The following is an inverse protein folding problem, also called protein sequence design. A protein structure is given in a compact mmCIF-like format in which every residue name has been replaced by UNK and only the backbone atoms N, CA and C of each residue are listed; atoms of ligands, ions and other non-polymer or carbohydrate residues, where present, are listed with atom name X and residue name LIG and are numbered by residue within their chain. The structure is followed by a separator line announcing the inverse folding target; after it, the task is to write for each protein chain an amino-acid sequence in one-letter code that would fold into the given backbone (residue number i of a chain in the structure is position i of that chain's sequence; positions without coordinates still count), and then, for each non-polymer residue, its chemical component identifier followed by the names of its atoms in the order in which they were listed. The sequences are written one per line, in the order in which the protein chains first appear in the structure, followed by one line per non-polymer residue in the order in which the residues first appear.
data_IF_462294234035
#
_entry.id   IF_462294234035
#
_cell.length_a   1.000
_cell.length_b   1.000
_cell.length_c   1.000
_cell.angle_alpha   90.00
_cell.angle_beta   90.00
_cell.angle_gamma   90.00
#
_symmetry.space_group_name_H-M   'P 1'
#
loop_
_entity.id
_entity.type
_entity.pdbx_description
1 polymer ?
#
# COMPACT_ATOMS: atom_id res chain seq x y z
N UNK A 1 -17.65 19.09 48.39
CA UNK A 1 -16.07 18.72 48.26
C UNK A 1 -15.88 18.78 46.66
N UNK A 2 -14.80 20.06 46.98
CA UNK A 2 -14.24 20.50 45.69
C UNK A 2 -13.27 19.71 44.85
N UNK A 3 -13.66 19.34 43.85
CA UNK A 3 -12.99 18.05 42.66
C UNK A 3 -11.90 18.90 42.12
N UNK A 4 -10.72 18.95 42.43
CA UNK A 4 -9.44 19.30 42.21
C UNK A 4 -9.26 18.95 40.36
N UNK A 5 -9.26 20.17 39.76
CA UNK A 5 -8.72 20.30 38.15
C UNK A 5 -7.83 19.10 37.78
N UNK A 6 -6.72 18.59 38.83
CA UNK A 6 -5.70 17.72 38.83
C UNK A 6 -6.33 16.34 38.60
N UNK A 7 -7.32 16.37 39.44
CA UNK A 7 -8.19 14.75 39.40
C UNK A 7 -9.01 14.64 38.19
N UNK A 8 -9.90 15.47 37.56
CA UNK A 8 -10.54 15.85 36.69
C UNK A 8 -9.42 15.27 35.11
N UNK A 9 -8.12 15.92 35.16
CA UNK A 9 -7.36 16.09 33.91
C UNK A 9 -7.19 14.57 34.19
N UNK A 10 -6.98 13.99 34.90
CA UNK A 10 -6.54 12.02 34.74
C UNK A 10 -7.55 11.76 34.86
N UNK A 11 -8.47 11.48 35.10
CA UNK A 11 -9.32 10.57 34.30
C UNK A 11 -9.96 11.17 33.17
N UNK A 12 -10.09 12.05 32.85
CA UNK A 12 -10.28 12.82 31.17
C UNK A 12 -9.34 11.73 30.50
N UNK A 13 -7.63 11.62 30.76
CA UNK A 13 -6.30 11.08 29.86
C UNK A 13 -6.52 10.07 30.33
N UNK A 14 -7.05 8.83 30.93
CA UNK A 14 -7.28 7.46 31.32
C UNK A 14 -8.54 7.37 30.47
N UNK A 15 -9.33 8.07 29.46
CA UNK A 15 -10.02 7.62 28.26
C UNK A 15 -9.70 8.08 26.76
N UNK A 16 -8.73 8.30 26.93
CA UNK A 16 -7.96 8.84 25.35
C UNK A 16 -7.37 7.47 24.68
N UNK A 17 -8.11 6.99 23.59
CA UNK A 17 -7.64 5.59 23.17
C UNK A 17 -6.96 6.39 22.01
N UNK A 18 -5.20 6.37 21.92
CA UNK A 18 -4.52 7.09 20.99
C UNK A 18 -4.36 5.54 19.99
N UNK A 19 -5.51 6.01 18.99
CA UNK A 19 -5.44 5.34 17.55
C UNK A 19 -4.43 5.65 16.50
N UNK A 20 -2.90 5.37 16.84
CA UNK A 20 -2.38 5.35 15.66
C UNK A 20 -2.45 4.74 14.85
N UNK A 21 -2.88 3.64 15.33
CA UNK A 21 -3.02 2.23 14.39
C UNK A 21 -3.92 2.13 13.60
N UNK A 22 -3.84 1.43 12.30
CA UNK A 22 -5.06 1.69 11.12
C UNK A 22 -5.93 0.30 11.99
N UNK A 23 -7.51 0.58 12.28
CA UNK A 23 -8.24 -0.59 12.59
C UNK A 23 -8.78 -1.56 11.40
N UNK A 24 -8.26 -2.80 11.45
CA UNK A 24 -8.42 -4.17 10.46
C UNK A 24 -9.81 -4.62 11.12
N UNK A 25 -10.34 -5.39 10.34
CA UNK A 25 -11.63 -6.67 11.11
C UNK A 25 -10.86 -7.71 11.94
N UNK A 26 -11.40 -7.70 12.74
CA UNK A 26 -10.72 -8.69 13.35
C UNK A 26 -10.91 -10.05 12.85
N UNK A 27 -11.94 -9.91 11.82
CA UNK A 27 -12.23 -11.55 10.83
C UNK A 27 -12.37 -10.83 9.27
N UNK A 28 -11.88 -11.65 7.83
CA UNK A 28 -12.54 -11.18 6.59
C UNK A 28 -11.32 -10.97 6.01
N UNK A 29 -11.65 -10.47 4.83
CA UNK A 29 -11.08 -10.02 4.01
C UNK A 29 -10.96 -8.50 4.09
N UNK A 30 -9.58 -7.95 4.19
CA UNK A 30 -9.10 -6.28 4.45
C UNK A 30 -9.12 -6.09 2.97
N UNK A 31 -10.02 -4.75 2.95
CA UNK A 31 -10.48 -3.80 1.87
C UNK A 31 -9.48 -2.76 1.98
N UNK A 32 -9.01 -1.75 1.56
CA UNK A 32 -8.71 -0.76 1.20
C UNK A 32 -9.18 0.14 0.17
N UNK A 33 -10.25 0.96 0.08
CA UNK A 33 -10.76 1.96 -0.89
C UNK A 33 -11.95 0.80 -1.64
N UNK A 34 -12.18 -0.03 -0.51
CA UNK A 34 -12.93 -1.46 -1.06
C UNK A 34 -13.97 -1.43 0.45
N UNK A 35 -15.20 -1.33 0.58
CA UNK A 35 -16.18 -2.28 1.63
C UNK A 35 -16.33 -3.83 0.92
N UNK A 36 -16.41 -4.56 -0.06
CA UNK A 36 -16.54 -5.59 -0.18
C UNK A 36 -15.32 -6.48 -0.58
N UNK A 37 -14.10 -6.61 0.11
CA UNK A 37 -12.89 -7.45 -0.31
C UNK A 37 -13.58 -8.89 -0.76
N UNK A 38 -13.19 -9.43 -2.04
CA UNK A 38 -13.30 -10.57 -2.68
C UNK A 38 -12.04 -11.32 -2.29
N UNK A 39 -11.05 -10.51 -2.03
CA UNK A 39 -9.66 -11.81 -1.62
C UNK A 39 -8.91 -11.20 -0.30
N UNK A 40 -8.08 -11.86 0.25
CA UNK A 40 -7.80 -11.73 1.60
C UNK A 40 -7.47 -9.85 1.91
N UNK A 41 -6.22 -10.06 1.14
CA UNK A 41 -6.21 -8.53 0.41
C UNK A 41 -6.49 -8.12 -0.89
N UNK A 42 -7.50 -7.08 -0.65
CA UNK A 42 -8.05 -6.19 -1.88
C UNK A 42 -7.26 -4.50 -2.15
N UNK A 43 -6.71 -4.06 -2.28
CA UNK A 43 -6.38 -2.96 -2.29
C UNK A 43 -7.20 -1.74 -4.05
N UNK A 44 -8.21 -0.90 -3.71
CA UNK A 44 -8.98 -0.48 -4.59
C UNK A 44 -9.24 0.91 -4.67
N UNK A 45 -8.90 1.49 -5.46
CA UNK A 45 -9.11 3.04 -5.85
C UNK A 45 -10.41 2.82 -6.91
N UNK A 46 -11.43 3.90 -6.11
CA UNK A 46 -12.70 3.54 -6.73
C UNK A 46 -13.45 4.86 -7.78
N UNK A 47 -12.11 5.77 -8.16
CA UNK A 47 -12.34 6.67 -8.37
C UNK A 47 -11.65 6.68 -10.40
N UNK A 48 -12.06 6.91 -11.32
CA UNK A 48 -11.89 6.18 -12.83
C UNK A 48 -10.09 6.88 -12.80
N UNK A 49 -9.06 6.04 -13.02
CA UNK A 49 -7.75 6.49 -14.18
C UNK A 49 -8.68 6.38 -15.14
N UNK A 50 -9.24 7.02 -16.10
CA UNK A 50 -9.65 6.89 -17.69
C UNK A 50 -8.17 6.94 -18.93
N UNK A 51 -7.97 5.88 -19.01
CA UNK A 51 -7.76 5.26 -20.16
C UNK A 51 -8.44 5.29 -21.31
N UNK A 52 -9.13 6.35 -21.98
CA UNK A 52 -9.18 6.39 -22.98
C UNK A 52 -9.65 7.99 -23.64
N UNK A 53 -8.88 8.54 -23.73
CA UNK A 53 -8.93 10.09 -24.08
C UNK A 53 -9.09 11.26 -23.11
N UNK A 54 -9.08 11.37 -22.67
CA UNK A 54 -9.72 12.25 -21.26
C UNK A 54 -8.26 11.96 -20.26
N UNK A 55 -7.71 13.26 -19.95
CA UNK A 55 -6.83 13.96 -18.83
C UNK A 55 -7.14 13.32 -17.28
N UNK A 56 -6.88 12.68 -16.53
CA UNK A 56 -7.41 12.34 -15.35
C UNK A 56 -5.56 12.10 -15.11
N UNK A 57 -5.95 12.59 -13.32
CA UNK A 57 -3.86 12.52 -12.84
C UNK A 57 -4.16 11.29 -11.94
N UNK A 58 -2.91 10.55 -12.64
CA UNK A 58 -2.45 9.21 -11.88
C UNK A 58 -2.66 9.35 -10.82
N UNK A 59 -2.90 8.12 -10.26
CA UNK A 59 -2.57 7.35 -8.56
C UNK A 59 -2.15 6.75 -8.54
N UNK A 60 -1.48 6.47 -7.46
CA UNK A 60 -0.86 5.24 -6.99
C UNK A 60 -1.56 4.39 -5.96
N UNK A 61 -2.04 3.32 -6.70
CA UNK A 61 -2.80 2.12 -5.43
C UNK A 61 -1.84 1.56 -4.53
N UNK A 62 -0.46 1.24 -4.78
CA UNK A 62 0.58 0.29 -4.42
C UNK A 62 1.45 0.52 -4.81
N UNK A 63 2.15 1.46 -3.63
CA UNK A 63 3.78 1.57 -4.02
C UNK A 63 4.63 1.11 -2.49
N UNK A 64 5.65 0.86 -3.22
CA UNK A 64 6.80 0.21 -2.66
C UNK A 64 8.45 0.70 -3.02
N UNK A 65 8.48 2.09 -1.74
CA UNK A 65 9.68 2.96 -1.87
C UNK A 65 10.57 2.85 -1.17
N UNK A 66 12.15 3.13 -1.11
CA UNK A 66 13.41 3.29 -0.21
C UNK A 66 13.88 4.85 -0.88
N UNK A 67 14.09 5.50 0.74
CA UNK A 67 14.62 6.42 0.39
C UNK A 67 16.75 5.93 0.15
N UNK A 68 17.57 6.47 -1.15
CA UNK A 68 18.36 6.23 -1.14
C UNK A 68 19.60 6.76 -0.64
N UNK A 69 20.57 6.26 -0.30
CA UNK A 69 21.89 6.63 0.22
C UNK A 69 22.62 7.22 -0.99
N UNK A 70 23.15 8.68 -0.71
CA UNK A 70 23.78 10.05 -1.85
C UNK A 70 25.11 9.08 -1.82
N UNK A 71 25.53 8.77 -3.11
CA UNK A 71 27.23 8.45 -3.95
C UNK A 71 27.03 7.13 -3.73
N UNK A 72 26.25 6.53 -3.77
CA UNK A 72 25.89 5.06 -4.14
C UNK A 72 24.93 4.39 -5.33
N UNK A 73 25.76 4.36 -6.06
CA UNK A 73 25.49 3.48 -7.01
C UNK A 73 23.40 2.31 -6.60
N UNK A 74 23.79 1.37 -6.44
CA UNK A 74 23.23 0.35 -5.77
C UNK A 74 23.87 -0.84 -5.05
N UNK A 75 22.93 -1.51 -4.52
CA UNK A 75 23.30 -2.44 -3.56
C UNK A 75 21.68 -3.53 -3.82
N UNK A 76 21.18 -3.00 -5.27
CA UNK A 76 19.42 -3.37 -5.84
C UNK A 76 18.02 -3.72 -5.06
N UNK A 77 17.42 -2.90 -5.84
CA UNK A 77 15.83 -3.44 -4.81
C UNK A 77 14.81 -3.92 -6.24
N UNK A 78 14.10 -5.15 -5.68
CA UNK A 78 13.22 -5.92 -5.94
C UNK A 78 12.38 -6.16 -6.99
N UNK A 79 12.20 -7.12 -8.13
CA UNK A 79 10.64 -7.29 -8.75
C UNK A 79 9.53 -7.67 -7.39
N UNK A 80 8.55 -8.06 -8.02
CA UNK A 80 7.77 -9.37 -6.90
C UNK A 80 6.63 -10.11 -8.12
N UNK A 81 6.53 -11.21 -8.37
CA UNK A 81 5.98 -11.95 -9.19
C UNK A 81 5.37 -13.40 -8.18
N UNK A 82 4.23 -13.74 -8.28
CA UNK A 82 3.44 -14.93 -7.16
C UNK A 82 3.07 -15.51 -8.49
N UNK A 83 2.87 -17.38 -8.20
CA UNK A 83 2.39 -18.30 -9.00
C UNK A 83 1.92 -19.20 -8.18
N UNK A 84 1.43 -20.29 -9.01
CA UNK A 84 0.99 -21.63 -8.30
C UNK A 84 1.18 -22.33 -8.93
N UNK A 85 1.09 -23.81 -8.97
CA UNK A 85 0.91 -25.15 -9.37
C UNK A 85 -0.48 -26.07 -9.49
N UNK A 86 -0.66 -26.66 -11.16
CA UNK A 86 -1.75 -26.99 -11.04
C UNK A 86 -2.21 -27.92 -10.34
N UNK A 87 -3.68 -28.67 -10.00
CA UNK A 87 -4.06 -29.87 -10.01
C UNK A 87 -3.36 -31.23 -9.12
N UNK A 88 -2.27 -31.16 -10.49
CA UNK A 88 -1.29 -32.64 -10.56
C UNK A 88 -0.08 -32.32 -10.50
N UNK A 89 -0.05 -30.98 -10.70
CA UNK A 89 1.27 -30.39 -10.61
C UNK A 89 1.52 -29.56 -9.69
N UNK A 90 1.68 -29.85 -8.32
CA UNK A 90 1.91 -29.37 -6.87
C UNK A 90 2.53 -27.48 -7.40
N UNK A 91 2.64 -26.71 -6.85
CA UNK A 91 3.83 -25.45 -6.83
C UNK A 91 3.66 -24.44 -7.58
N UNK A 92 4.06 -23.57 -6.56
CA UNK A 92 4.04 -21.88 -6.67
C UNK A 92 5.19 -21.12 -7.07
N UNK A 93 5.34 -19.94 -8.20
CA UNK A 93 5.96 -19.26 -8.70
C UNK A 93 5.80 -17.91 -8.12
N UNK A 94 7.19 -17.31 -7.37
CA UNK A 94 7.29 -16.09 -6.59
C UNK A 94 8.44 -14.89 -7.30
N UNK A 95 8.62 -14.05 -8.21
CA UNK A 95 10.12 -13.88 -8.53
C UNK A 95 10.23 -12.35 -8.56
N UNK A 96 11.79 -12.09 -8.26
CA UNK A 96 12.13 -10.56 -7.49
C UNK A 96 13.38 -10.19 -8.37
N UNK A 97 12.94 -9.66 -9.58
CA UNK A 97 14.67 -9.82 -10.44
C UNK A 97 14.81 -7.68 -10.18
N UNK A 98 16.02 -7.54 -10.00
CA UNK A 98 16.77 -6.50 -9.54
C UNK A 98 18.10 -7.03 -10.72
N UNK A 99 18.67 -5.82 -11.37
CA UNK A 99 19.52 -5.86 -11.59
C UNK A 99 20.25 -4.03 -12.15
N UNK A 100 21.31 -3.57 -12.01
CA UNK A 100 21.41 -2.24 -12.05
C UNK A 100 21.73 -2.72 -13.61
N UNK A 101 21.63 -1.09 -14.41
CA UNK A 101 21.59 -0.04 -14.29
C UNK A 101 20.79 1.09 -14.84
N UNK A 102 19.67 0.65 -15.55
CA UNK A 102 18.34 1.40 -16.23
C UNK A 102 17.16 0.64 -16.17
N UNK A 103 15.72 0.66 -15.49
CA UNK A 103 14.55 0.61 -16.22
C UNK A 103 13.76 1.37 -15.66
N UNK A 104 14.05 2.17 -16.66
CA UNK A 104 12.83 4.04 -16.86
C UNK A 104 12.07 3.51 -17.83
N UNK A 105 10.86 2.97 -17.63
CA UNK A 105 9.87 3.03 -18.38
C UNK A 105 8.83 4.31 -18.06
N UNK A 106 9.00 5.17 -18.57
CA UNK A 106 8.44 6.66 -19.42
C UNK A 106 7.63 6.26 -20.42
N UNK A 107 5.78 6.46 -20.17
CA UNK A 107 5.21 6.62 -21.34
C UNK A 107 5.54 8.18 -22.28
N UNK A 108 5.73 7.57 -23.79
CA UNK A 108 6.25 9.08 -24.37
C UNK A 108 4.96 9.61 -24.16
N UNK A 109 5.01 11.18 -24.00
CA UNK A 109 4.24 12.13 -24.43
C UNK A 109 3.92 12.14 -26.13
N UNK A 110 3.03 12.38 -26.53
CA UNK A 110 2.49 12.90 -27.88
C UNK A 110 2.50 14.39 -27.75
N UNK A 111 3.29 15.03 -27.77
CA UNK A 111 2.93 16.34 -28.34
C UNK A 111 2.21 16.35 -29.80
N UNK A 112 1.04 17.25 -30.11
CA UNK A 112 0.49 17.50 -31.03
C UNK A 112 1.44 17.66 -32.70
#
# INVERSE_FOLDING_TARGET
MKLSCAFLSVLLLLTIRSFAQNTFPATGNVGIGTGAPASNLQISEPSTSKPGGVLAPTKSVFKLSRSGTSGYTYNESAEFRIGHGGPTVWGSQLDLFINAAVIKMTSPISTP
#
